data_IF_504862296378
#
_entry.id   IF_504862296378
#
_cell.length_a   1.000
_cell.length_b   1.000
_cell.length_c   1.000
_cell.angle_alpha   90.00
_cell.angle_beta   90.00
_cell.angle_gamma   90.00
#
_symmetry.space_group_name_H-M   'P 1'
#
loop_
_entity.id
_entity.type
_entity.pdbx_description
1 polymer ?
#
# COMPACT_ATOMS: atom_id res chain seq x y z
N UNK A 1 -30.41 34.08 -17.08
CA UNK A 1 -30.23 32.57 -18.00
C UNK A 1 -29.44 33.68 -18.98
N UNK A 2 -27.68 33.33 -18.79
CA UNK A 2 -27.13 33.56 -19.49
C UNK A 2 -26.93 32.47 -20.90
N UNK A 3 -27.22 32.78 -22.31
CA UNK A 3 -26.99 32.32 -23.50
C UNK A 3 -25.83 31.86 -23.48
N UNK A 4 -25.68 30.67 -23.37
CA UNK A 4 -24.35 29.32 -23.49
C UNK A 4 -23.73 29.34 -24.54
N UNK A 5 -22.52 30.43 -24.89
CA UNK A 5 -21.98 30.30 -26.64
C UNK A 5 -21.67 28.92 -26.94
N UNK A 6 -22.13 28.79 -28.10
CA UNK A 6 -22.35 27.93 -28.97
C UNK A 6 -20.56 27.11 -28.91
N UNK A 7 -19.54 27.91 -28.81
CA UNK A 7 -18.06 27.90 -29.08
C UNK A 7 -17.52 27.39 -27.23
N UNK A 8 -18.54 28.03 -26.40
CA UNK A 8 -18.08 26.96 -24.86
C UNK A 8 -19.06 25.77 -24.99
N UNK A 9 -20.20 25.55 -25.83
CA UNK A 9 -20.33 24.26 -25.99
C UNK A 9 -19.78 23.15 -26.36
N UNK A 10 -18.37 23.61 -27.64
CA UNK A 10 -17.89 22.64 -28.30
C UNK A 10 -16.84 22.43 -27.50
N UNK A 11 -15.92 23.33 -26.52
CA UNK A 11 -14.93 23.05 -25.89
C UNK A 11 -15.08 22.33 -24.55
N UNK A 12 -16.20 22.46 -24.03
CA UNK A 12 -16.74 21.71 -23.21
C UNK A 12 -17.03 19.88 -23.66
N UNK A 13 -17.06 19.64 -24.80
CA UNK A 13 -17.44 18.57 -25.44
C UNK A 13 -16.11 17.89 -26.15
N UNK A 14 -15.25 19.37 -26.38
CA UNK A 14 -13.75 18.83 -26.20
C UNK A 14 -12.66 17.93 -25.14
N UNK A 15 -13.48 18.54 -23.96
CA UNK A 15 -13.25 18.18 -22.84
C UNK A 15 -13.53 16.74 -22.46
N UNK A 16 -14.77 16.75 -22.62
CA UNK A 16 -15.59 15.74 -22.22
C UNK A 16 -14.40 14.34 -23.16
N UNK A 17 -14.31 14.11 -24.33
CA UNK A 17 -13.91 13.43 -25.35
C UNK A 17 -11.91 13.27 -24.56
N UNK A 18 -11.37 14.29 -24.35
CA UNK A 18 -10.34 14.15 -24.01
C UNK A 18 -10.09 13.32 -22.67
N UNK A 19 -10.75 13.34 -21.53
CA UNK A 19 -11.67 12.75 -20.49
C UNK A 19 -11.50 11.04 -20.91
N UNK A 20 -12.39 10.39 -21.69
CA UNK A 20 -12.85 9.50 -22.34
C UNK A 20 -11.73 8.71 -22.50
N UNK A 21 -10.96 9.18 -23.69
CA UNK A 21 -9.66 8.87 -23.62
C UNK A 21 -8.40 7.92 -22.95
N UNK A 22 -8.65 7.98 -21.52
CA UNK A 22 -7.73 7.76 -20.53
C UNK A 22 -8.15 6.74 -19.61
N UNK A 23 -7.61 5.85 -18.84
CA UNK A 23 -7.71 5.10 -17.90
C UNK A 23 -7.16 5.07 -16.65
N UNK A 24 -5.94 6.15 -16.73
CA UNK A 24 -5.20 7.09 -15.75
C UNK A 24 -5.44 8.34 -15.28
N UNK A 25 -5.82 8.55 -14.34
CA UNK A 25 -6.24 9.91 -13.57
C UNK A 25 -5.41 10.82 -14.25
N UNK A 26 -3.97 10.53 -13.70
CA UNK A 26 -2.96 11.59 -14.42
C UNK A 26 -3.13 11.94 -15.52
N UNK A 27 -3.22 10.75 -16.54
CA UNK A 27 -2.83 11.23 -18.30
C UNK A 27 -4.50 11.97 -18.79
N UNK A 28 -5.50 11.49 -18.22
CA UNK A 28 -6.48 12.07 -17.99
C UNK A 28 -6.88 13.49 -17.95
N UNK A 29 -6.16 13.97 -16.33
CA UNK A 29 -6.73 15.36 -16.48
C UNK A 29 -4.88 16.57 -16.82
N UNK A 30 -3.94 15.82 -17.65
CA UNK A 30 -2.85 16.53 -18.47
C UNK A 30 -3.70 16.24 -20.26
N UNK A 31 -4.47 15.73 -20.40
CA UNK A 31 -5.19 15.86 -21.51
C UNK A 31 -6.26 16.75 -21.74
N UNK A 32 -7.10 17.06 -20.42
CA UNK A 32 -8.14 17.84 -20.28
C UNK A 32 -7.22 19.30 -20.14
N UNK A 33 -6.14 19.27 -19.10
CA UNK A 33 -6.05 21.38 -19.07
C UNK A 33 -5.51 21.54 -20.36
N UNK A 34 -4.90 20.90 -21.31
CA UNK A 34 -4.97 21.37 -22.87
C UNK A 34 -6.33 22.09 -23.36
N UNK A 35 -6.87 21.53 -23.14
CA UNK A 35 -8.56 21.70 -24.01
C UNK A 35 -8.95 22.94 -22.71
N UNK A 36 -9.06 22.70 -21.27
CA UNK A 36 -9.09 24.30 -20.43
C UNK A 36 -8.10 25.21 -20.94
N UNK A 37 -6.31 25.10 -21.20
CA UNK A 37 -6.29 26.12 -21.60
C UNK A 37 -6.76 26.72 -22.91
N UNK A 38 -7.20 26.62 -23.28
CA UNK A 38 -8.23 27.05 -24.61
C UNK A 38 -9.32 28.15 -24.20
N UNK A 39 -9.96 28.20 -23.02
CA UNK A 39 -10.68 28.59 -22.33
C UNK A 39 -10.34 29.64 -21.80
N UNK A 40 -9.15 28.98 -20.47
CA UNK A 40 -8.83 29.70 -19.20
C UNK A 40 -7.14 29.72 -19.43
N UNK A 41 -6.84 30.76 -20.10
CA UNK A 41 -4.89 30.40 -20.21
C UNK A 41 -4.41 30.70 -18.71
N UNK A 42 -3.59 29.51 -18.95
CA UNK A 42 -3.04 29.32 -17.38
C UNK A 42 -1.40 29.23 -17.73
N UNK A 43 -0.52 29.29 -17.06
CA UNK A 43 0.63 29.14 -16.65
C UNK A 43 1.00 27.34 -15.49
N UNK A 44 -0.12 27.25 -14.70
CA UNK A 44 0.18 25.98 -14.02
C UNK A 44 -1.41 25.66 -13.55
N UNK A 45 -1.59 24.29 -13.88
CA UNK A 45 -3.08 23.80 -13.14
C UNK A 45 -2.86 22.76 -12.83
N UNK A 46 -3.68 22.46 -11.47
CA UNK A 46 -3.75 21.54 -10.70
C UNK A 46 -5.08 20.70 -10.49
N UNK A 47 -5.09 19.86 -9.97
CA UNK A 47 -6.27 18.89 -9.25
C UNK A 47 -6.11 18.37 -7.93
N UNK A 48 -6.69 18.90 -7.32
CA UNK A 48 -6.47 18.53 -5.55
C UNK A 48 -7.91 17.55 -5.43
N UNK A 49 -7.49 16.35 -5.36
CA UNK A 49 -8.83 14.79 -4.69
C UNK A 49 -8.80 14.36 -3.30
N UNK A 50 -9.83 14.62 -2.62
CA UNK A 50 -9.59 14.51 -1.66
C UNK A 50 -10.33 12.77 -1.63
N UNK A 51 -9.21 12.37 -0.28
CA UNK A 51 -9.34 10.59 -0.20
C UNK A 51 -10.68 10.42 0.50
N UNK A 52 -11.14 9.15 0.58
CA UNK A 52 -12.60 8.82 0.88
C UNK A 52 -12.83 10.11 3.00
N UNK A 53 -12.38 9.42 3.33
CA UNK A 53 -12.47 9.97 4.50
C UNK A 53 -12.08 12.00 4.76
N UNK A 54 -11.81 12.68 3.62
CA UNK A 54 -11.86 13.87 3.87
C UNK A 54 -10.53 14.45 4.50
N UNK A 55 -9.79 13.71 4.82
CA UNK A 55 -8.64 13.84 5.70
C UNK A 55 -7.15 14.26 4.83
N UNK A 56 -7.45 14.02 3.87
CA UNK A 56 -5.93 14.29 2.67
C UNK A 56 -6.55 14.37 1.62
N UNK A 57 -5.65 14.94 0.41
CA UNK A 57 -6.04 15.44 -0.38
C UNK A 57 -4.61 14.59 -1.35
N UNK A 58 -4.95 14.16 -2.61
CA UNK A 58 -3.40 13.79 -3.99
C UNK A 58 -4.11 15.62 -4.82
N UNK A 59 -2.63 15.57 -5.06
CA UNK A 59 -2.37 16.72 -5.97
C UNK A 59 -2.19 15.74 -7.58
N UNK A 60 -2.68 15.83 -8.74
CA UNK A 60 -1.98 16.06 -10.13
C UNK A 60 -2.16 17.34 -10.64
N UNK A 61 -0.87 17.28 -11.62
CA UNK A 61 -0.89 18.61 -12.06
C UNK A 61 -0.68 18.18 -13.68
N UNK A 62 -0.35 19.52 -14.41
CA UNK A 62 -0.54 19.37 -15.78
C UNK A 62 0.41 21.15 -15.95
N UNK A 63 1.20 20.95 -16.78
CA UNK A 63 2.54 22.16 -16.99
C UNK A 63 3.35 21.79 -15.69
N UNK A 64 4.19 22.67 -15.21
CA UNK A 64 5.02 22.29 -14.80
C UNK A 64 4.67 21.27 -13.26
N UNK A 65 5.86 20.84 -12.96
CA UNK A 65 5.94 20.64 -11.35
C UNK A 65 6.07 21.38 -10.64
N UNK A 66 5.07 21.00 -9.05
CA UNK A 66 5.72 21.64 -7.80
C UNK A 66 5.67 20.58 -6.79
N UNK A 67 6.18 20.64 -5.54
CA UNK A 67 6.29 20.09 -4.49
C UNK A 67 4.87 19.66 -3.95
N UNK A 68 3.59 19.80 -4.21
CA UNK A 68 2.72 19.60 -3.76
C UNK A 68 2.54 18.05 -4.90
N UNK A 69 2.87 17.69 -5.66
CA UNK A 69 2.91 16.33 -6.37
C UNK A 69 4.15 15.45 -5.96
N UNK A 70 4.99 15.92 -4.90
CA UNK A 70 5.78 14.94 -4.77
C UNK A 70 5.59 14.05 -3.42
N UNK A 71 4.56 14.47 -3.04
CA UNK A 71 3.90 13.15 -1.84
C UNK A 71 2.32 12.41 -2.31
N UNK A 72 2.31 11.41 -2.06
CA UNK A 72 1.14 10.59 -2.60
C UNK A 72 -0.61 11.38 -1.99
N UNK A 73 -0.13 12.07 -0.92
CA UNK A 73 -1.00 12.66 -0.60
C UNK A 73 -0.74 13.88 0.53
N UNK A 74 -1.45 14.57 0.67
CA UNK A 74 -1.12 15.89 1.86
C UNK A 74 -2.98 15.56 2.65
N UNK A 75 -2.21 16.31 3.73
CA UNK A 75 -3.14 16.79 4.73
C UNK A 75 -3.69 17.93 4.23
N UNK A 76 -5.44 17.69 4.52
CA UNK A 76 -6.08 19.03 4.10
C UNK A 76 -6.11 19.97 4.91
N UNK A 77 -5.84 19.92 6.50
CA UNK A 77 -5.81 20.43 7.39
C UNK A 77 -4.59 21.84 6.76
N UNK A 78 -3.44 21.20 6.23
CA UNK A 78 -2.32 22.63 6.09
C UNK A 78 -2.33 22.65 4.52
N UNK A 79 -3.46 22.23 3.94
CA UNK A 79 -3.72 22.71 2.20
C UNK A 79 -4.40 24.35 2.37
N UNK A 80 -3.36 25.33 1.56
CA UNK A 80 -3.84 26.72 1.22
C UNK A 80 -5.55 26.59 0.64
N UNK A 81 -6.06 25.50 0.06
CA UNK A 81 -7.41 25.42 -0.59
C UNK A 81 -8.15 24.94 0.38
N UNK A 82 -8.11 24.50 1.74
CA UNK A 82 -9.11 23.94 2.50
C UNK A 82 -10.25 24.40 2.36
N UNK A 83 -10.43 25.61 2.24
CA UNK A 83 -11.26 25.86 2.44
C UNK A 83 -12.58 25.60 1.66
N UNK A 84 -12.07 25.31 0.14
CA UNK A 84 -12.88 24.94 -0.97
C UNK A 84 -12.84 23.35 -0.70
N UNK A 85 -11.84 22.46 -0.41
CA UNK A 85 -12.01 20.86 0.02
C UNK A 85 -12.59 20.66 1.48
N UNK A 86 -12.70 21.53 2.02
CA UNK A 86 -14.03 21.87 3.34
C UNK A 86 -15.86 22.16 2.81
N UNK A 87 -15.62 22.91 1.83
CA UNK A 87 -16.89 23.07 1.25
C UNK A 87 -17.22 24.58 1.55
N UNK A 88 -16.64 25.20 2.94
CA UNK A 88 -16.81 26.63 3.55
C UNK A 88 -16.83 27.88 2.39
N UNK A 89 -16.43 27.83 1.33
CA UNK A 89 -16.55 28.54 0.32
C UNK A 89 -16.78 27.96 -0.88
N UNK A 90 -18.05 28.75 -1.80
CA UNK A 90 -17.32 27.92 -3.50
C UNK A 90 -16.91 28.16 -3.94
N UNK A 91 -16.13 29.48 -3.98
CA UNK A 91 -14.18 29.13 -4.59
C UNK A 91 -13.76 30.23 -3.92
N UNK A 92 -12.51 29.74 -4.82
CA UNK A 92 -11.49 30.72 -4.72
C UNK A 92 -10.99 31.92 -5.55
N UNK A 93 -11.04 33.31 -5.53
CA UNK A 93 -10.73 33.67 -6.91
C UNK A 93 -9.69 35.24 -5.80
N UNK A 94 -7.97 35.32 -6.71
CA UNK A 94 -7.05 36.02 -6.24
C UNK A 94 -6.39 36.96 -7.30
N UNK A 95 -6.10 37.78 -7.30
CA UNK A 95 -5.29 38.57 -8.34
C UNK A 95 -3.65 38.24 -7.83
N UNK A 96 -3.32 38.14 -6.45
CA UNK A 96 -2.36 37.54 -6.21
C UNK A 96 -1.73 37.07 -4.77
N UNK A 97 -1.62 35.52 -5.12
CA UNK A 97 -1.67 34.61 -3.82
C UNK A 97 -0.39 34.78 -3.22
N UNK A 98 0.95 35.63 -3.94
CA UNK A 98 1.91 35.51 -2.65
C UNK A 98 1.51 36.66 -1.63
N UNK A 99 0.68 37.34 -1.68
CA UNK A 99 0.00 38.88 -1.41
C UNK A 99 -1.49 38.00 -0.19
N UNK A 100 -1.50 37.38 -0.53
CA UNK A 100 -3.20 36.92 0.05
C UNK A 100 -3.11 36.11 1.00
N UNK A 101 -3.61 36.04 2.25
CA UNK A 101 -3.38 35.88 3.56
C UNK A 101 -4.24 34.63 3.80
N UNK A 102 -5.38 34.13 2.33
CA UNK A 102 -6.49 33.07 2.88
C UNK A 102 -5.53 31.91 2.81
N UNK A 103 -4.43 32.06 1.36
CA UNK A 103 -3.42 31.07 1.44
C UNK A 103 -2.16 30.65 2.28
N UNK A 104 -2.13 31.47 3.32
CA UNK A 104 -0.91 31.48 4.08
C UNK A 104 -1.07 31.23 5.44
N UNK A 105 -1.27 30.52 6.07
CA UNK A 105 -1.41 30.47 7.64
C UNK A 105 -0.67 29.63 8.12
N UNK A 106 -0.37 29.05 9.67
CA UNK A 106 0.44 28.55 10.15
C UNK A 106 0.44 26.61 10.34
N UNK A 107 1.02 26.15 9.65
CA UNK A 107 1.11 25.03 8.99
C UNK A 107 0.70 24.89 7.80
N UNK A 108 0.51 25.93 6.99
CA UNK A 108 0.37 25.80 5.45
C UNK A 108 1.15 25.31 4.49
N UNK A 109 0.62 24.23 4.18
CA UNK A 109 1.61 24.22 2.51
C UNK A 109 1.86 24.90 1.26
N UNK A 110 1.91 26.19 1.85
CA UNK A 110 1.86 27.18 0.89
C UNK A 110 3.33 27.64 -0.28
N UNK A 111 4.61 27.00 -0.20
CA UNK A 111 5.88 26.72 -0.25
C UNK A 111 5.94 26.44 -2.18
N UNK A 112 5.20 26.07 -2.35
CA UNK A 112 5.26 25.93 -3.92
C UNK A 112 4.38 27.19 -4.42
N UNK A 113 3.53 27.80 -3.72
CA UNK A 113 2.90 29.37 -4.31
C UNK A 113 3.79 30.33 -4.40
N UNK A 114 5.03 30.12 -3.75
CA UNK A 114 6.07 31.21 -3.47
C UNK A 114 7.12 30.72 -4.83
N UNK A 115 7.30 28.98 -4.53
CA UNK A 115 8.23 29.00 -5.17
C UNK A 115 8.35 28.64 -6.67
N UNK A 116 6.68 28.88 -7.37
CA UNK A 116 6.34 28.76 -8.61
C UNK A 116 5.68 29.99 -8.91
N UNK A 117 5.93 31.24 -8.20
CA UNK A 117 5.41 32.57 -8.30
C UNK A 117 4.12 32.21 -9.08
N UNK A 118 2.93 31.77 -8.55
CA UNK A 118 1.77 31.71 -8.62
C UNK A 118 0.93 32.99 -7.96
N UNK A 119 0.57 33.30 -8.81
CA UNK A 119 0.27 35.06 -8.36
C UNK A 119 -1.40 35.02 -8.57
N UNK A 120 -1.97 35.28 -10.20
CA UNK A 120 -3.90 34.98 -10.06
C UNK A 120 -4.03 33.80 -10.23
N UNK A 121 -4.93 33.24 -9.14
CA UNK A 121 -5.27 32.21 -9.16
C UNK A 121 -6.71 32.06 -8.63
N UNK A 122 -7.27 31.03 -9.52
CA UNK A 122 -9.05 30.44 -9.33
C UNK A 122 -8.61 29.33 -8.49
N UNK A 123 -9.87 29.23 -7.68
CA UNK A 123 -9.59 27.82 -7.34
C UNK A 123 -11.25 27.19 -6.90
N UNK A 124 -12.06 26.18 -7.72
CA UNK A 124 -13.23 25.97 -7.67
C UNK A 124 -13.56 24.28 -7.15
N UNK A 125 -14.42 24.29 -6.33
CA UNK A 125 -14.60 22.99 -6.09
C UNK A 125 -14.92 21.80 -7.00
N UNK A 126 -14.73 20.71 -6.91
CA UNK A 126 -15.20 19.64 -7.83
C UNK A 126 -16.06 19.14 -6.98
N UNK A 127 -17.44 18.38 -7.54
CA UNK A 127 -18.41 18.06 -7.07
C UNK A 127 -18.54 16.80 -7.80
N UNK A 128 -19.14 15.69 -7.02
CA UNK A 128 -19.64 14.24 -7.16
C UNK A 128 -20.96 14.04 -6.28
N UNK A 129 -22.12 13.86 -6.37
CA UNK A 129 -23.17 13.42 -5.79
C UNK A 129 -23.73 14.12 -4.62
N UNK A 130 -23.44 15.86 -4.92
CA UNK A 130 -23.64 16.60 -4.22
C UNK A 130 -22.87 16.61 -2.88
N UNK A 131 -21.41 16.32 -2.64
CA UNK A 131 -20.22 16.36 -2.33
C UNK A 131 -19.14 16.98 -2.80
N UNK A 132 -18.11 18.36 -1.92
CA UNK A 132 -17.18 18.56 -2.81
C UNK A 132 -16.01 16.94 -2.74
N UNK A 133 -15.63 16.61 -3.66
CA UNK A 133 -14.08 15.40 -3.92
C UNK A 133 -12.95 16.23 -4.12
N UNK A 134 -12.90 17.23 -4.10
CA UNK A 134 -11.69 17.80 -4.62
C UNK A 134 -11.96 19.50 -4.79
N UNK A 135 -10.77 20.02 -5.47
CA UNK A 135 -10.80 21.62 -6.11
C UNK A 135 -10.22 21.14 -7.59
N UNK A 136 -10.52 21.74 -8.58
CA UNK A 136 -10.06 22.31 -9.44
C UNK A 136 -8.69 23.79 -9.40
N UNK A 137 -7.19 24.10 -9.74
CA UNK A 137 -7.14 25.29 -9.57
C UNK A 137 -5.99 25.66 -10.63
N UNK A 138 -6.40 26.23 -11.07
CA UNK A 138 -5.87 27.30 -12.64
C UNK A 138 -5.15 28.48 -11.86
N UNK A 139 -3.79 28.93 -12.56
CA UNK A 139 -2.71 29.84 -11.86
C UNK A 139 -2.15 30.51 -12.89
N UNK A 140 -1.81 31.76 -12.80
CA UNK A 140 -0.50 32.53 -13.74
C UNK A 140 0.55 32.97 -12.91
N UNK A 141 1.53 33.44 -13.43
CA UNK A 141 3.00 34.16 -12.95
C UNK A 141 2.27 35.93 -12.72
N UNK A 142 1.43 36.04 -13.66
CA UNK A 142 1.16 37.58 -13.78
C UNK A 142 -0.20 37.45 -12.88
N UNK A 143 -0.18 38.93 -12.36
CA UNK A 143 -0.90 38.76 -11.03
C UNK A 143 -2.59 39.62 -12.39
N UNK A 144 -3.73 39.56 -11.25
CA UNK A 144 -4.76 40.49 -11.85
C UNK A 144 -5.15 39.82 -13.11
N UNK A 145 -5.26 38.55 -13.77
CA UNK A 145 -5.39 38.10 -14.97
C UNK A 145 -7.14 37.39 -14.61
N UNK A 146 -7.87 37.01 -13.69
CA UNK A 146 -8.77 36.22 -13.77
C UNK A 146 -9.77 36.87 -13.59
N UNK A 147 -10.94 37.22 -13.80
CA UNK A 147 -12.35 38.05 -13.82
C UNK A 147 -13.13 36.74 -13.38
N UNK A 148 -14.57 37.38 -12.30
CA UNK A 148 -15.75 36.33 -12.10
C UNK A 148 -16.62 35.61 -13.23
N UNK A 149 -15.79 36.17 -14.71
CA UNK A 149 -16.50 34.84 -15.21
C UNK A 149 -15.82 33.91 -15.89
N UNK A 150 -14.28 34.53 -15.71
CA UNK A 150 -12.91 32.99 -15.75
C UNK A 150 -13.56 32.09 -14.63
N UNK A 151 -13.91 32.33 -13.39
CA UNK A 151 -15.00 31.47 -12.57
C UNK A 151 -15.71 30.67 -12.81
N UNK A 152 -16.90 31.47 -13.36
CA UNK A 152 -17.90 30.27 -14.08
C UNK A 152 -17.64 29.44 -15.05
N UNK A 153 -16.83 29.84 -15.76
CA UNK A 153 -15.82 29.08 -16.89
C UNK A 153 -14.84 28.02 -16.38
N UNK A 154 -14.57 28.11 -14.98
CA UNK A 154 -13.59 27.14 -14.55
C UNK A 154 -14.56 26.18 -13.70
N UNK A 155 -15.40 26.66 -12.89
CA UNK A 155 -16.69 25.91 -12.05
C UNK A 155 -17.25 24.73 -13.61
N UNK A 156 -17.44 25.58 -14.99
CA UNK A 156 -18.67 24.45 -15.64
C UNK A 156 -17.16 23.20 -15.60
N UNK A 157 -16.32 24.06 -15.88
CA UNK A 157 -15.08 22.75 -16.58
C UNK A 157 -14.89 21.73 -15.24
N UNK A 158 -14.68 21.88 -14.25
CA UNK A 158 -15.32 21.09 -12.94
C UNK A 158 -16.22 20.23 -12.75
N UNK A 159 -17.48 20.67 -12.91
CA UNK A 159 -18.66 20.39 -12.64
C UNK A 159 -18.97 19.19 -14.10
N UNK A 160 -17.83 19.33 -14.65
CA UNK A 160 -17.65 18.13 -16.67
C UNK A 160 -16.52 17.25 -15.85
N UNK A 161 -15.63 17.15 -15.34
CA UNK A 161 -14.19 16.79 -14.93
C UNK A 161 -14.73 16.05 -13.72
N UNK A 162 -15.41 16.59 -12.36
CA UNK A 162 -15.58 16.27 -11.18
C UNK A 162 -16.04 14.53 -11.15
N UNK A 163 -16.83 14.30 -11.74
CA UNK A 163 -17.64 13.05 -11.79
C UNK A 163 -16.87 12.00 -12.61
N UNK A 164 -16.43 12.31 -13.67
CA UNK A 164 -15.54 11.53 -13.99
C UNK A 164 -13.70 11.02 -13.57
N UNK A 165 -13.32 12.24 -13.19
CA UNK A 165 -12.06 11.72 -12.29
C UNK A 165 -12.59 11.18 -11.11
N UNK A 166 -13.42 11.33 -10.37
CA UNK A 166 -13.97 10.36 -8.96
C UNK A 166 -14.62 9.13 -9.85
N UNK A 167 -14.72 8.63 -10.40
CA UNK A 167 -14.83 7.29 -10.76
C UNK A 167 -13.85 6.49 -11.27
N UNK A 168 -12.45 7.44 -12.25
CA UNK A 168 -11.27 6.65 -12.61
C UNK A 168 -10.50 6.62 -11.40
N UNK A 169 -10.66 7.90 -10.63
CA UNK A 169 -9.57 7.13 -8.64
C UNK A 169 -10.26 6.72 -8.38
N UNK A 170 -11.74 6.16 -7.70
CA UNK A 170 -12.40 4.96 -7.73
C UNK A 170 -11.83 3.84 -7.74
N UNK A 171 -11.92 3.73 -9.16
CA UNK A 171 -11.56 2.56 -10.11
C UNK A 171 -10.09 1.83 -9.83
N UNK A 172 -8.91 2.83 -10.08
CA UNK A 172 -8.03 2.61 -10.10
C UNK A 172 -7.74 2.00 -8.18
N UNK A 173 -8.16 2.73 -7.01
CA UNK A 173 -7.62 2.76 -6.28
C UNK A 173 -8.40 1.01 -5.60
N UNK A 174 -9.21 0.56 -5.84
CA UNK A 174 -10.28 -0.64 -6.53
C UNK A 174 -8.88 -1.61 -6.68
N UNK A 175 -8.46 -1.21 -8.24
CA UNK A 175 -7.66 -1.84 -8.46
C UNK A 175 -6.27 -2.31 -8.10
N UNK A 176 -5.92 -1.63 -7.12
CA UNK A 176 -4.50 -1.62 -6.53
C UNK A 176 -4.84 -2.49 -5.23
N UNK A 177 -6.05 -2.13 -4.17
CA UNK A 177 -6.46 -2.77 -3.30
C UNK A 177 -6.63 -4.67 -3.74
N UNK A 178 -7.29 -4.49 -4.75
CA UNK A 178 -7.57 -5.89 -5.02
C UNK A 178 -6.00 -6.73 -5.29
N UNK A 179 -4.99 -5.96 -6.47
CA UNK A 179 -3.94 -6.55 -6.29
C UNK A 179 -3.07 -7.16 -5.04
N UNK A 180 -3.04 -6.03 -4.22
CA UNK A 180 -2.37 -5.83 -2.67
C UNK A 180 -3.15 -7.66 -1.97
N UNK A 181 -4.67 -7.68 -1.83
CA UNK A 181 -4.79 -8.81 -1.66
C UNK A 181 -4.44 -9.78 -2.12
N UNK A 182 -4.63 -9.78 -3.50
CA UNK A 182 -3.86 -11.37 -3.86
C UNK A 182 -2.77 -11.36 -3.78
N UNK A 183 -1.48 -10.80 -3.66
CA UNK A 183 -0.41 -10.59 -3.20
C UNK A 183 0.08 -11.19 -2.01
N UNK A 184 -1.22 -10.62 -0.89
CA UNK A 184 -1.20 -11.26 0.20
C UNK A 184 -1.48 -12.55 0.29
N UNK A 185 -2.80 -13.09 -0.51
CA UNK A 185 -3.07 -14.49 -0.23
C UNK A 185 -2.06 -15.28 -0.87
N UNK A 186 -1.40 -14.64 -2.26
CA UNK A 186 -0.41 -15.54 -2.55
C UNK A 186 0.86 -15.87 -1.89
N UNK A 187 1.28 -15.02 -0.52
CA UNK A 187 2.11 -14.90 0.47
C UNK A 187 2.03 -15.86 1.54
N UNK A 188 0.56 -16.14 1.63
CA UNK A 188 0.10 -16.38 2.94
C UNK A 188 -0.23 -18.25 2.16
N UNK A 189 -0.39 -18.55 1.26
CA UNK A 189 -0.23 -19.95 0.67
C UNK A 189 1.18 -20.66 0.35
N UNK A 190 2.09 -19.44 0.02
CA UNK A 190 3.75 -20.07 0.18
C UNK A 190 4.08 -20.14 1.27
N UNK A 191 3.88 -19.56 2.21
CA UNK A 191 4.38 -20.08 4.04
C UNK A 191 3.40 -20.99 4.69
N UNK A 192 2.30 -21.47 3.96
CA UNK A 192 1.60 -22.51 4.79
C UNK A 192 1.98 -23.86 3.98
N UNK A 193 2.61 -23.98 2.71
CA UNK A 193 3.23 -24.95 1.78
C UNK A 193 4.50 -25.13 2.46
N UNK A 194 5.12 -24.18 2.60
CA UNK A 194 6.75 -24.26 3.31
C UNK A 194 6.64 -24.97 4.79
N UNK A 195 5.48 -24.75 5.82
CA UNK A 195 5.49 -24.95 6.85
C UNK A 195 4.86 -26.67 6.44
N UNK A 196 3.96 -26.80 6.03
CA UNK A 196 3.54 -28.27 5.97
C UNK A 196 4.66 -29.43 5.12
N UNK A 197 5.64 -29.03 4.40
CA UNK A 197 6.97 -29.11 3.90
C UNK A 197 7.95 -29.46 5.21
N UNK A 198 7.96 -28.24 6.02
CA UNK A 198 9.14 -28.68 6.84
C UNK A 198 8.14 -29.53 7.94
N UNK A 199 6.81 -29.70 8.64
CA UNK A 199 6.26 -30.66 9.44
C UNK A 199 6.16 -32.21 9.11
N UNK A 200 6.51 -32.24 7.50
CA UNK A 200 6.74 -33.99 6.84
C UNK A 200 8.13 -34.33 7.20
N UNK A 201 9.32 -33.26 6.83
CA UNK A 201 10.38 -33.82 6.80
C UNK A 201 10.66 -34.01 8.01
N UNK A 202 10.11 -32.96 9.33
CA UNK A 202 10.61 -33.08 10.52
C UNK A 202 9.95 -35.09 11.26
N UNK A 203 9.11 -34.67 10.49
CA UNK A 203 7.95 -36.09 11.13
C UNK A 203 8.51 -37.77 10.20
N UNK A 204 9.39 -37.59 9.49
CA UNK A 204 9.95 -38.45 8.46
C UNK A 204 11.73 -38.84 8.84
N UNK A 205 12.36 -37.42 9.15
CA UNK A 205 13.37 -37.91 9.91
C UNK A 205 13.28 -37.92 11.50
N UNK A 206 12.37 -37.57 11.72
CA UNK A 206 11.75 -38.68 13.36
C UNK A 206 11.30 -39.97 13.38
N UNK A 207 10.71 -40.65 12.36
CA UNK A 207 10.20 -41.71 12.36
C UNK A 207 11.46 -42.96 11.67
N UNK A 208 12.94 -42.21 10.81
CA UNK A 208 13.69 -42.79 10.73
C UNK A 208 14.71 -42.95 11.73
N UNK A 209 14.91 -42.08 13.01
CA UNK A 209 15.65 -41.74 13.87
C UNK A 209 15.16 -42.77 14.97
N UNK A 210 13.60 -43.10 14.82
CA UNK A 210 12.61 -44.05 15.77
C UNK A 210 13.42 -45.40 15.17
N UNK A 211 13.16 -45.77 14.05
CA UNK A 211 13.54 -47.25 13.52
C UNK A 211 15.25 -47.23 13.77
N UNK A 212 16.26 -46.83 13.67
CA UNK A 212 17.32 -46.41 13.56
C UNK A 212 18.38 -47.13 14.64
N UNK A 213 17.05 -45.96 16.12
CA UNK A 213 16.85 -46.42 17.11
C UNK A 213 16.60 -48.15 17.82
N UNK A 214 15.42 -48.78 17.41
CA UNK A 214 14.90 -49.51 17.20
C UNK A 214 15.67 -50.83 16.70
N UNK A 215 16.03 -50.48 15.83
CA UNK A 215 17.28 -51.39 15.59
C UNK A 215 18.79 -52.16 16.30
N UNK A 216 19.13 -50.98 16.54
CA UNK A 216 20.79 -50.84 17.16
C UNK A 216 20.29 -51.12 18.89
N UNK A 217 18.78 -51.32 19.58
CA UNK A 217 18.91 -51.30 20.90
C UNK A 217 18.53 -52.84 20.47
N UNK A 218 17.78 -53.37 19.58
CA UNK A 218 17.81 -55.02 19.24
C UNK A 218 18.88 -55.52 19.01
N UNK A 219 19.81 -55.28 18.46
CA UNK A 219 21.11 -55.63 17.95
C UNK A 219 21.68 -55.97 19.96
N UNK A 220 21.87 -54.36 20.47
CA UNK A 220 22.57 -54.61 22.03
C UNK A 220 21.88 -55.90 22.91
N UNK A 221 20.66 -55.42 23.00
CA UNK A 221 20.22 -56.61 23.63
C UNK A 221 20.16 -58.08 23.33
N UNK A 222 20.39 -58.11 22.10
CA UNK A 222 20.66 -59.91 21.26
C UNK A 222 22.14 -59.90 21.72
N UNK A 223 23.06 -58.80 22.18
CA UNK A 223 24.26 -59.56 22.26
C UNK A 223 24.57 -59.64 23.76
N UNK A 224 23.65 -58.82 24.60
CA UNK A 224 23.70 -59.06 26.20
C UNK A 224 23.17 -59.86 26.35
N UNK A 225 21.92 -60.76 25.77
CA UNK A 225 21.18 -62.11 25.88
C UNK A 225 21.95 -63.28 25.17
N UNK A 226 22.88 -63.40 24.66
CA UNK A 226 23.72 -64.27 23.82
C UNK A 226 25.10 -64.30 25.08
N UNK A 227 25.63 -63.16 25.67
CA UNK A 227 26.52 -63.15 26.75
C UNK A 227 26.10 -64.12 27.91
N UNK A 228 24.37 -63.49 28.79
CA UNK A 228 23.85 -64.05 29.58
C UNK A 228 23.76 -65.59 29.40
N UNK A 229 23.59 -65.86 28.39
CA UNK A 229 23.13 -67.28 27.75
C UNK A 229 24.78 -68.08 27.74
N UNK A 230 25.51 -68.10 27.38
CA UNK A 230 27.27 -68.33 27.52
C UNK A 230 27.66 -68.62 29.16
N UNK A 231 27.35 -67.67 29.92
CA UNK A 231 27.78 -67.91 31.20
C UNK A 231 26.47 -68.91 31.82
N UNK A 232 25.41 -68.62 31.49
CA UNK A 232 24.32 -70.04 32.33
C UNK A 232 24.86 -71.07 31.55
N UNK A 233 25.18 -71.26 30.50
CA UNK A 233 25.73 -72.95 30.10
C UNK A 233 26.96 -73.49 30.46
N UNK A 234 28.07 -72.09 30.90
CA UNK A 234 29.42 -72.52 31.28
C UNK A 234 28.80 -73.13 32.67
N UNK A 235 28.06 -72.81 33.50
CA UNK A 235 27.63 -72.75 35.22
C UNK A 235 28.74 -71.91 35.99
N UNK A 236 29.79 -71.20 35.19
CA UNK A 236 30.20 -70.05 35.79
C UNK A 236 30.75 -68.50 35.57
N UNK A 237 30.28 -67.58 35.71
CA UNK A 237 31.03 -66.37 35.76
C UNK A 237 32.25 -65.99 36.24
N UNK A 238 32.91 -65.61 36.24
CA UNK A 238 33.93 -64.57 36.65
C UNK A 238 33.42 -63.09 36.91
N UNK A 239 34.02 -62.72 38.27
CA UNK A 239 33.62 -61.30 38.42
C UNK A 239 33.69 -59.93 37.52
N UNK A 240 34.55 -60.34 36.85
CA UNK A 240 35.25 -59.50 35.94
C UNK A 240 34.33 -59.91 34.21
N UNK A 241 33.75 -60.48 34.22
CA UNK A 241 32.87 -60.48 33.16
C UNK A 241 31.26 -60.37 33.52
N UNK A 242 30.75 -60.36 34.87
CA UNK A 242 29.89 -59.67 35.35
C UNK A 242 29.76 -57.94 35.02
N UNK A 243 30.94 -57.46 35.67
CA UNK A 243 31.25 -56.53 35.48
C UNK A 243 31.14 -55.60 34.08
N UNK A 244 31.52 -56.32 33.54
CA UNK A 244 31.72 -55.97 31.48
C UNK A 244 30.43 -56.30 31.30
N UNK A 245 29.80 -56.87 31.52
CA UNK A 245 28.22 -57.17 31.42
C UNK A 245 27.00 -56.27 31.95
N UNK A 246 27.31 -55.84 33.09
CA UNK A 246 26.94 -54.60 34.06
C UNK A 246 27.60 -53.13 33.05
N UNK A 247 28.51 -53.28 32.96
CA UNK A 247 28.93 -51.88 31.80
C UNK A 247 28.31 -51.81 30.66
N UNK A 248 28.03 -52.75 29.86
CA UNK A 248 27.42 -53.07 28.66
C UNK A 248 25.84 -52.42 28.68
N UNK A 249 25.23 -52.81 29.26
CA UNK A 249 23.90 -52.83 30.38
C UNK A 249 23.79 -51.56 31.03
N UNK A 250 24.76 -50.67 31.29
CA UNK A 250 24.56 -49.42 31.80
C UNK A 250 24.90 -48.64 30.98
N UNK A 251 25.98 -48.66 29.67
CA UNK A 251 25.85 -48.23 28.28
C UNK A 251 24.58 -47.91 27.21
N UNK A 252 24.26 -48.98 27.37
CA UNK A 252 22.83 -49.15 25.94
C UNK A 252 21.77 -48.35 27.01
N UNK A 253 21.32 -48.47 28.60
CA UNK A 253 20.70 -47.68 28.88
C UNK A 253 20.84 -45.73 28.83
N UNK A 254 21.89 -45.51 29.13
CA UNK A 254 22.37 -44.54 29.09
C UNK A 254 22.04 -43.72 27.53
N UNK A 255 22.55 -44.48 26.42
CA UNK A 255 22.23 -44.29 25.17
C UNK A 255 20.98 -44.29 24.59
N UNK A 256 19.95 -44.96 25.08
CA UNK A 256 18.31 -44.93 25.19
C UNK A 256 18.01 -44.12 25.70
N UNK A 257 18.53 -43.44 27.27
CA UNK A 257 17.90 -42.04 28.01
C UNK A 257 18.17 -40.86 26.75
N UNK A 258 19.41 -40.63 26.55
CA UNK A 258 20.27 -39.37 25.57
C UNK A 258 19.44 -39.73 24.25
N UNK A 259 19.07 -40.52 23.47
CA UNK A 259 18.11 -40.55 22.56
C UNK A 259 16.43 -40.14 22.40
N UNK A 260 16.11 -40.65 23.88
CA UNK A 260 14.47 -40.14 24.44
C UNK A 260 14.26 -38.95 24.47
N UNK A 261 15.23 -38.25 25.21
CA UNK A 261 15.76 -37.15 25.61
C UNK A 261 15.70 -36.30 23.90
N UNK A 262 16.69 -36.18 23.43
CA UNK A 262 16.48 -35.52 21.81
C UNK A 262 15.26 -35.63 21.36
N UNK A 263 14.67 -36.33 21.02
CA UNK A 263 13.06 -36.81 20.51
C UNK A 263 12.18 -36.07 21.36
N UNK A 264 12.28 -35.34 22.34
CA UNK A 264 11.36 -34.99 23.07
C UNK A 264 11.08 -33.66 22.12
N UNK A 265 9.92 -33.05 21.50
CA UNK A 265 9.56 -32.11 21.23
C UNK A 265 9.91 -30.71 22.29
N UNK A 266 11.07 -29.65 21.65
CA UNK A 266 11.21 -28.67 23.12
C UNK A 266 9.60 -27.99 22.88
N UNK A 267 9.24 -28.04 23.44
CA UNK A 267 8.14 -27.05 24.09
C UNK A 267 8.35 -25.75 24.23
N UNK A 268 8.33 -24.89 23.14
CA UNK A 268 8.37 -23.20 23.45
C UNK A 268 7.74 -23.10 24.20
N UNK A 269 8.72 -22.23 25.35
CA UNK A 269 7.92 -21.64 26.05
C UNK A 269 7.33 -20.16 25.40
#
# INVERSE_FOLDING_TARGET
MSEVSPQLIDRLLAISRALAGHIDPGSAFRATAIEIGTLIPHDHIDLAVLSLDGRMHACYEAGFHTSWSDLAQHPVEGSPIRRVLWGDTPYLLTDNALLDDRFHFEGAFDGPIFAAKLRSRIIVPLRARGSVIGALNISRHKAGCYSQEDVEVAQQCADLIGPYMFALIQTEEARRAMLAESEARNRAELLRVGASQLTEGMERERRRMAMDLHDQTLADLARIARQVSAFRSRGVARTAQLADLEQEVAGCLAELRHIVDDMRPSVLE
#
